data_IF_439165183846
#
_entry.id   IF_439165183846
#
_cell.length_a   1.000
_cell.length_b   1.000
_cell.length_c   1.000
_cell.angle_alpha   90.00
_cell.angle_beta   90.00
_cell.angle_gamma   90.00
#
_symmetry.space_group_name_H-M   'P 1'
#
loop_
_entity.id
_entity.type
_entity.pdbx_description
1 polymer ?
#
# COMPACT_ATOMS: atom_id res chain seq x y z
N UNK A 1 -1.94 -23.39 5.91
CA UNK A 1 -3.25 -23.58 4.73
C UNK A 1 -2.81 -22.53 3.73
N UNK A 2 -2.32 -23.19 3.12
CA UNK A 2 -2.70 -22.25 1.60
C UNK A 2 -3.72 -21.38 1.13
N UNK A 3 -3.72 -20.44 1.79
CA UNK A 3 -4.99 -19.16 1.69
C UNK A 3 -4.84 -19.12 0.14
N UNK A 4 -4.74 -19.41 -0.79
CA UNK A 4 -4.83 -18.55 -2.31
C UNK A 4 -5.76 -17.54 -2.48
N UNK A 5 -5.47 -16.16 -2.62
CA UNK A 5 -6.67 -15.72 -2.83
C UNK A 5 -7.30 -15.82 -4.45
N UNK A 6 -8.70 -15.68 -3.80
CA UNK A 6 -9.18 -16.38 -5.44
C UNK A 6 -10.16 -14.59 -5.39
N UNK A 7 -10.77 -15.09 -6.95
CA UNK A 7 -11.89 -13.82 -7.18
C UNK A 7 -13.38 -14.76 -6.67
N UNK A 8 -14.03 -14.19 -6.10
CA UNK A 8 -15.50 -14.30 -5.57
C UNK A 8 -16.13 -14.83 -7.20
N UNK A 9 -17.72 -15.51 -7.31
CA UNK A 9 -18.61 -15.80 -8.14
C UNK A 9 -18.80 -14.98 -9.33
N UNK A 10 -19.08 -13.50 -8.72
CA UNK A 10 -19.00 -12.24 -10.00
C UNK A 10 -18.05 -12.15 -10.64
N UNK A 11 -16.38 -12.95 -10.32
CA UNK A 11 -15.34 -12.73 -10.56
C UNK A 11 -14.55 -11.01 -9.89
N UNK A 12 -14.97 -10.87 -8.62
CA UNK A 12 -14.45 -10.15 -8.30
C UNK A 12 -13.15 -10.36 -7.01
N UNK A 13 -12.52 -9.31 -6.87
CA UNK A 13 -11.82 -9.21 -5.27
C UNK A 13 -11.70 -7.89 -5.07
N UNK A 14 -12.52 -7.64 -3.58
CA UNK A 14 -12.36 -6.57 -2.88
C UNK A 14 -10.95 -6.40 -1.73
N UNK A 15 -10.11 -5.45 -2.46
CA UNK A 15 -8.71 -5.60 -1.53
C UNK A 15 -9.03 -4.08 -0.60
N UNK A 16 -8.66 -3.85 0.64
CA UNK A 16 -9.16 -3.07 1.46
C UNK A 16 -7.38 -2.69 2.23
N UNK A 17 -6.32 -1.23 1.98
CA UNK A 17 -5.54 -0.45 2.05
C UNK A 17 -5.75 0.09 3.66
N UNK A 18 -5.10 0.01 4.26
CA UNK A 18 -4.72 0.40 5.69
C UNK A 18 -4.01 1.16 5.63
N UNK A 19 -3.64 2.59 6.36
CA UNK A 19 -2.46 2.74 6.65
C UNK A 19 -2.16 4.17 7.79
N UNK A 20 -0.79 4.18 7.85
CA UNK A 20 -0.38 5.01 9.02
C UNK A 20 -1.76 5.27 10.08
N UNK A 21 -1.16 3.70 10.62
CA UNK A 21 -2.26 3.51 11.77
C UNK A 21 -1.18 3.75 13.21
N UNK A 22 -0.16 4.55 13.23
CA UNK A 22 0.47 4.89 14.33
C UNK A 22 0.04 4.28 15.83
N UNK A 23 0.01 3.37 16.31
CA UNK A 23 -0.07 2.44 17.24
C UNK A 23 1.07 2.79 18.00
N UNK A 24 0.77 3.89 19.40
CA UNK A 24 1.89 4.11 20.24
C UNK A 24 1.75 4.31 21.39
N UNK A 25 0.77 4.20 22.12
CA UNK A 25 0.84 4.54 23.52
C UNK A 25 -0.39 3.19 24.01
N UNK A 26 -1.07 2.36 23.62
CA UNK A 26 -2.05 1.92 23.72
C UNK A 26 -3.37 2.63 24.10
N UNK A 27 -3.76 4.54 23.89
CA UNK A 27 -4.42 5.09 24.12
C UNK A 27 -5.83 5.55 23.76
N UNK A 28 -6.24 6.63 23.81
CA UNK A 28 -7.63 6.69 23.39
C UNK A 28 -7.37 6.93 21.78
N UNK A 29 -6.31 7.49 21.51
CA UNK A 29 -5.97 7.77 19.68
C UNK A 29 -5.79 6.10 19.22
N UNK A 30 -5.63 5.22 20.03
CA UNK A 30 -4.99 3.97 19.47
C UNK A 30 -6.16 3.45 19.56
N UNK A 31 -7.19 3.53 20.37
CA UNK A 31 -8.04 2.48 20.43
C UNK A 31 -9.60 2.91 19.36
N UNK A 32 -9.33 4.19 19.36
CA UNK A 32 -9.79 4.68 18.19
C UNK A 32 -9.53 3.84 16.45
N UNK A 33 -8.52 3.96 16.38
CA UNK A 33 -7.81 3.76 15.02
C UNK A 33 -8.22 1.77 15.21
N UNK A 34 -7.93 1.19 15.87
CA UNK A 34 -8.86 -0.22 15.86
C UNK A 34 -10.06 -0.54 15.85
N UNK A 35 -10.65 0.81 16.34
CA UNK A 35 -12.46 0.65 16.38
C UNK A 35 -12.57 1.09 14.93
N UNK A 36 -11.90 2.06 14.45
CA UNK A 36 -12.26 2.27 12.94
C UNK A 36 -12.00 1.15 11.65
N UNK A 37 -11.01 0.23 12.22
CA UNK A 37 -10.25 -0.47 11.62
C UNK A 37 -11.38 -2.07 11.58
N UNK A 38 -12.49 -2.25 12.51
CA UNK A 38 -13.44 -3.16 12.88
C UNK A 38 -14.42 -2.75 11.97
N UNK A 39 -14.73 -1.18 12.09
CA UNK A 39 -15.65 -0.98 11.62
C UNK A 39 -15.85 -1.25 10.37
N UNK A 40 -14.68 -0.47 9.24
CA UNK A 40 -14.51 -1.00 7.98
C UNK A 40 -14.48 -2.47 7.35
N UNK A 41 -13.68 -3.11 8.43
CA UNK A 41 -13.88 -4.72 8.19
C UNK A 41 -15.41 -4.95 7.90
N UNK A 42 -16.26 -4.81 8.95
CA UNK A 42 -17.33 -5.50 8.99
C UNK A 42 -18.42 -4.98 7.65
N UNK A 43 -17.95 -3.13 7.32
CA UNK A 43 -19.04 -2.69 6.59
C UNK A 43 -18.88 -2.77 5.24
N UNK A 44 -17.21 -3.39 4.76
CA UNK A 44 -16.85 -3.29 3.69
C UNK A 44 -16.61 -4.91 3.37
N UNK A 45 -16.06 -5.51 4.12
CA UNK A 45 -16.09 -6.90 3.83
C UNK A 45 -15.17 -7.16 2.79
N UNK A 46 -13.56 -6.88 3.09
CA UNK A 46 -12.83 -7.24 1.84
C UNK A 46 -12.71 -9.20 2.01
N UNK A 47 -11.79 -9.48 0.94
CA UNK A 47 -11.65 -10.31 0.65
C UNK A 47 -10.07 -10.75 0.79
N UNK A 48 -9.35 -9.41 0.92
CA UNK A 48 -7.58 -9.08 1.49
C UNK A 48 -7.88 -7.87 2.04
N UNK A 49 -6.79 -7.81 2.71
CA UNK A 49 -6.48 -6.23 3.01
C UNK A 49 -4.61 -6.28 3.12
N UNK A 50 -4.16 -5.21 2.73
CA UNK A 50 -2.99 -4.46 2.53
C UNK A 50 -2.78 -3.62 3.82
N UNK A 51 -1.67 -3.57 4.88
CA UNK A 51 -1.42 -2.28 5.72
C UNK A 51 -0.02 -1.70 5.06
N UNK A 52 -0.10 -0.36 4.44
CA UNK A 52 1.30 0.01 3.45
C UNK A 52 1.58 0.94 4.87
N UNK A 53 2.29 0.57 5.93
CA UNK A 53 3.40 1.13 6.67
C UNK A 53 2.85 1.93 7.92
N UNK A 54 3.81 2.36 8.77
CA UNK A 54 3.67 2.84 10.04
C UNK A 54 2.32 2.64 10.36
N UNK A 55 2.73 1.25 11.19
CA UNK A 55 2.06 0.63 11.73
C UNK A 55 1.47 0.45 13.70
N UNK A 56 2.89 0.31 13.74
CA UNK A 56 3.56 0.69 15.22
C UNK A 56 4.66 2.40 15.41
N UNK A 57 4.30 2.80 16.26
CA UNK A 57 5.64 4.18 16.78
C UNK A 57 5.84 3.44 18.72
N UNK A 58 7.25 3.80 18.27
CA UNK A 58 7.93 3.89 19.48
C UNK A 58 8.46 2.66 19.97
N UNK A 59 9.12 2.69 21.11
CA UNK A 59 10.09 1.43 22.06
C UNK A 59 9.14 0.13 21.89
N UNK A 60 7.74 0.15 22.25
CA UNK A 60 7.09 -1.03 22.47
C UNK A 60 6.07 -1.85 20.86
N UNK A 61 7.22 -1.10 19.88
CA UNK A 61 6.44 -1.91 18.42
C UNK A 61 6.02 -3.20 18.37
N UNK A 62 7.62 -4.23 19.23
CA UNK A 62 6.92 -5.30 19.23
C UNK A 62 5.60 -6.24 19.96
N UNK A 63 5.42 -5.26 21.29
CA UNK A 63 4.30 -5.02 22.04
C UNK A 63 2.66 -4.99 21.38
N UNK A 64 3.22 -3.71 20.52
CA UNK A 64 1.99 -3.43 20.23
C UNK A 64 1.50 -3.99 18.84
N UNK A 65 2.41 -4.59 18.30
CA UNK A 65 2.10 -5.04 16.42
C UNK A 65 0.46 -5.67 16.62
N UNK A 66 0.44 -7.10 17.72
CA UNK A 66 -0.24 -7.79 17.47
C UNK A 66 -1.91 -7.01 18.31
N UNK A 67 -1.45 -5.97 18.64
CA UNK A 67 -2.73 -5.03 19.44
C UNK A 67 -3.78 -4.51 18.10
N UNK A 68 -2.67 -3.81 17.31
CA UNK A 68 -2.99 -3.15 16.07
C UNK A 68 -3.62 -3.94 15.07
N UNK A 69 -3.41 -5.01 14.92
CA UNK A 69 -3.35 -6.41 13.87
C UNK A 69 -4.59 -7.08 14.93
N UNK A 70 -5.17 -6.93 16.15
CA UNK A 70 -5.91 -7.53 16.08
C UNK A 70 -7.41 -7.75 14.96
N UNK A 71 -7.87 -6.53 15.06
CA UNK A 71 -9.11 -6.71 13.79
C UNK A 71 -8.79 -7.42 13.07
N UNK A 72 -7.91 -7.07 11.85
CA UNK A 72 -7.63 -8.19 11.18
C UNK A 72 -7.17 -9.83 11.21
N UNK A 73 -6.78 -10.22 12.67
CA UNK A 73 -6.94 -11.80 13.39
C UNK A 73 -8.56 -12.00 13.51
N UNK A 74 -8.96 -11.16 13.87
CA UNK A 74 -10.56 -11.30 14.89
C UNK A 74 -11.29 -11.61 13.38
N UNK A 75 -11.48 -10.48 12.09
CA UNK A 75 -12.28 -10.68 11.04
C UNK A 75 -11.94 -12.29 9.90
N UNK A 76 -11.09 -12.74 10.90
CA UNK A 76 -10.35 -13.81 9.82
C UNK A 76 -10.07 -13.81 8.12
N UNK A 77 -10.41 -12.24 8.23
CA UNK A 77 -9.70 -11.89 6.81
C UNK A 77 -8.49 -12.24 6.11
N UNK A 78 -7.85 -12.53 5.52
CA UNK A 78 -6.38 -12.80 4.78
C UNK A 78 -5.71 -11.14 4.70
N UNK A 79 -4.60 -10.94 5.27
CA UNK A 79 -3.99 -9.96 5.18
C UNK A 79 -2.55 -9.62 4.88
N UNK A 80 -1.61 -8.76 4.50
CA UNK A 80 0.09 -8.49 4.59
C UNK A 80 -0.02 -7.07 4.96
N UNK A 81 1.50 -6.58 4.91
CA UNK A 81 1.86 -5.64 5.39
C UNK A 81 2.90 -5.20 4.56
N UNK A 82 3.55 -3.97 4.81
CA UNK A 82 4.73 -3.23 3.90
C UNK A 82 5.05 -2.19 5.17
N UNK A 83 6.31 -2.31 5.45
CA UNK A 83 7.10 -1.27 6.48
C UNK A 83 6.97 0.16 5.88
N UNK A 84 6.65 1.22 7.24
CA UNK A 84 6.87 2.35 7.11
C UNK A 84 8.07 3.22 7.90
N UNK A 85 8.03 4.50 7.43
CA UNK A 85 9.92 4.87 8.44
C UNK A 85 9.83 4.63 9.98
N UNK A 86 8.32 4.13 10.61
CA UNK A 86 8.61 5.11 11.80
C UNK A 86 8.56 3.16 12.60
N UNK A 87 8.06 2.45 11.97
CA UNK A 87 8.09 0.96 12.49
C UNK A 87 8.78 0.49 13.54
N UNK A 88 10.25 0.95 12.60
CA UNK A 88 11.40 0.39 13.21
C UNK A 88 12.66 1.35 13.88
N UNK A 89 11.72 2.72 14.09
CA UNK A 89 12.49 3.93 14.04
C UNK A 89 12.92 3.67 15.75
N UNK A 90 12.36 3.06 16.46
CA UNK A 90 12.60 2.95 18.29
C UNK A 90 12.25 1.23 18.31
N UNK A 91 12.94 0.58 19.32
CA UNK A 91 12.43 -0.22 19.93
C UNK A 91 12.69 -1.93 18.82
N UNK A 92 12.29 -3.02 18.60
CA UNK A 92 12.53 -3.62 17.13
C UNK A 92 12.66 -3.59 16.10
N UNK A 93 13.53 -4.30 15.24
CA UNK A 93 13.79 -4.23 14.17
C UNK A 93 12.90 -4.92 13.20
N UNK A 94 13.00 -4.31 11.90
CA UNK A 94 11.74 -4.67 10.55
C UNK A 94 11.59 -6.14 10.85
N UNK A 95 12.93 -6.83 10.68
CA UNK A 95 13.10 -8.32 10.59
C UNK A 95 12.60 -9.14 11.42
N UNK A 96 12.30 -8.57 13.19
CA UNK A 96 11.91 -9.62 14.25
C UNK A 96 10.51 -8.30 14.10
N UNK A 97 9.92 -7.54 14.11
CA UNK A 97 8.29 -7.31 13.63
C UNK A 97 7.89 -8.00 12.72
N UNK A 98 8.27 -8.13 11.17
CA UNK A 98 7.98 -9.53 10.09
C UNK A 98 7.92 -10.57 10.75
N UNK A 99 8.87 -11.56 11.69
CA UNK A 99 8.93 -12.59 12.17
C UNK A 99 7.76 -12.71 13.00
N UNK A 100 7.61 -11.61 13.59
CA UNK A 100 6.14 -11.87 14.18
C UNK A 100 4.75 -11.87 14.01
N UNK A 101 4.65 -11.16 12.79
CA UNK A 101 3.64 -10.26 12.04
C UNK A 101 3.43 -11.62 11.20
N UNK A 102 4.44 -12.26 10.45
CA UNK A 102 3.75 -13.86 9.89
C UNK A 102 3.62 -14.85 10.96
N UNK A 103 3.49 -14.89 12.17
CA UNK A 103 3.26 -15.71 13.15
C UNK A 103 1.43 -15.55 13.51
N UNK A 104 1.18 -14.33 12.87
CA UNK A 104 -0.33 -13.94 13.10
C UNK A 104 -1.19 -15.04 11.93
N UNK A 105 -2.26 -15.20 12.89
CA UNK A 105 -3.28 -15.69 12.29
C UNK A 105 -3.84 -14.93 10.98
N UNK A 106 -3.82 -15.34 9.59
CA UNK A 106 -4.18 -14.94 8.56
C UNK A 106 -3.10 -13.71 7.55
N UNK A 107 -1.92 -13.45 7.79
CA UNK A 107 -1.25 -12.57 7.53
C UNK A 107 -0.42 -13.82 6.71
N UNK A 108 -0.52 -13.21 5.58
CA UNK A 108 0.94 -13.67 4.26
C UNK A 108 1.92 -12.93 3.78
N UNK A 109 2.50 -11.70 4.89
CA UNK A 109 3.15 -11.33 4.89
C UNK A 109 4.39 -11.74 4.75
N UNK A 110 5.45 -12.10 3.98
CA UNK A 110 6.82 -13.01 3.90
C UNK A 110 8.06 -11.68 2.92
N UNK A 111 9.42 -12.49 3.05
CA UNK A 111 10.25 -11.73 2.48
C UNK A 111 10.92 -12.64 1.61
N UNK A 112 10.61 -12.91 0.16
CA UNK A 112 10.84 -13.42 -1.21
C UNK A 112 12.10 -13.72 -0.64
N UNK A 113 13.44 -13.48 -0.60
CA UNK A 113 14.54 -13.65 -0.20
C UNK A 113 15.53 -12.98 0.47
N UNK A 114 16.52 -13.36 1.16
CA UNK A 114 17.47 -12.80 2.04
C UNK A 114 18.66 -12.11 1.59
N UNK A 115 18.26 -12.46 0.00
CA UNK A 115 19.64 -11.22 -1.45
C UNK A 115 18.61 -10.16 -1.28
N UNK A 116 17.65 -9.48 -0.98
CA UNK A 116 17.07 -8.57 -2.10
C UNK A 116 16.99 -7.70 -0.65
N UNK A 117 17.28 -6.60 -0.95
CA UNK A 117 17.43 -5.41 0.31
C UNK A 117 16.05 -5.00 1.16
N UNK A 118 16.24 -4.51 2.04
CA UNK A 118 14.70 -3.98 2.74
C UNK A 118 14.14 -5.35 3.70
N UNK A 119 13.32 -5.31 4.18
CA UNK A 119 12.34 -6.19 4.93
C UNK A 119 10.60 -6.77 4.66
N UNK A 120 10.57 -7.70 4.00
CA UNK A 120 8.90 -8.02 3.67
C UNK A 120 8.70 -7.77 2.30
N UNK A 121 9.81 -7.76 1.25
CA UNK A 121 9.41 -7.55 -0.24
C UNK A 121 9.06 -8.92 -0.38
N UNK A 122 7.82 -8.63 -0.92
CA UNK A 122 6.98 -10.14 -1.28
C UNK A 122 5.62 -10.06 -2.43
N UNK A 123 5.40 -10.96 -3.07
CA UNK A 123 4.22 -10.87 -4.06
C UNK A 123 2.58 -11.72 -3.46
N UNK A 124 1.43 -11.45 -3.68
CA UNK A 124 0.73 -12.30 -3.28
C UNK A 124 -0.40 -12.09 -4.71
N UNK A 125 -0.28 -14.25 -5.28
CA UNK A 125 -1.19 -14.25 -6.38
C UNK A 125 -2.55 -13.87 -6.30
N UNK A 126 -3.80 -13.85 -7.24
CA UNK A 126 -4.59 -13.60 -7.02
C UNK A 126 -5.01 -15.05 -8.35
N UNK A 127 -5.71 -15.75 -8.03
CA UNK A 127 -6.28 -16.47 -8.58
C UNK A 127 -7.54 -16.93 -9.08
N UNK A 128 -7.79 -16.94 -10.51
CA UNK A 128 -9.30 -17.69 -11.16
C UNK A 128 -9.36 -19.16 -10.45
N UNK A 129 -10.94 -19.13 -10.89
CA UNK A 129 -10.83 -20.52 -10.86
C UNK A 129 -10.82 -22.00 -11.33
N UNK A 130 -9.63 -21.76 -12.19
CA UNK A 130 -8.44 -22.43 -12.92
C UNK A 130 -7.04 -22.63 -12.34
N UNK A 131 -6.71 -21.74 -11.41
CA UNK A 131 -5.40 -21.74 -10.49
C UNK A 131 -4.43 -20.59 -11.57
N UNK A 132 -5.06 -20.27 -12.85
CA UNK A 132 -4.59 -18.73 -13.14
C UNK A 132 -4.51 -17.91 -12.29
N UNK A 133 -3.14 -17.05 -12.65
CA UNK A 133 -3.04 -15.86 -11.74
C UNK A 133 -3.23 -14.71 -13.06
N UNK A 134 -4.43 -13.63 -12.29
CA UNK A 134 -5.11 -12.84 -12.96
C UNK A 134 -4.58 -11.37 -12.23
N UNK A 135 -4.35 -11.24 -11.13
CA UNK A 135 -3.80 -10.26 -10.89
C UNK A 135 -2.77 -10.58 -9.59
N UNK A 136 -1.68 -9.54 -9.42
CA UNK A 136 -0.55 -9.70 -8.46
C UNK A 136 -0.79 -8.65 -7.46
N UNK A 137 -0.39 -9.03 -6.06
CA UNK A 137 -0.05 -7.67 -5.20
C UNK A 137 1.20 -7.72 -5.08
N UNK A 138 2.26 -6.46 -5.29
CA UNK A 138 3.43 -6.60 -4.89
C UNK A 138 3.55 -5.59 -3.87
N UNK A 139 4.15 -6.18 -2.39
CA UNK A 139 4.05 -5.94 -1.22
C UNK A 139 5.74 -5.25 -0.86
N UNK A 140 6.12 -4.07 -1.19
CA UNK A 140 7.66 -3.27 -1.45
C UNK A 140 8.11 -2.81 -0.30
N UNK A 141 9.37 -3.51 0.31
CA UNK A 141 9.47 -1.96 1.22
C UNK A 141 10.46 -0.84 0.51
N UNK A 142 9.95 0.08 0.78
CA UNK A 142 10.44 1.48 0.46
C UNK A 142 11.33 1.84 1.23
N UNK A 143 11.60 1.16 2.42
CA UNK A 143 13.10 1.79 3.34
C UNK A 143 12.65 2.80 4.46
N UNK A 144 13.42 3.90 4.73
CA UNK A 144 13.09 4.88 5.90
C UNK A 144 13.55 5.92 5.15
N UNK A 145 14.76 6.40 6.23
CA UNK A 145 16.13 7.49 5.71
C UNK A 145 17.22 7.02 4.89
N UNK A 146 17.29 8.22 4.26
CA UNK A 146 18.36 8.00 3.16
C UNK A 146 19.27 7.54 3.80
N UNK A 147 20.42 6.34 3.68
CA UNK A 147 21.71 6.24 4.65
C UNK A 147 22.75 6.70 3.77
N UNK A 148 22.61 7.74 2.86
CA UNK A 148 24.06 8.69 2.11
C UNK A 148 23.49 10.22 2.57
N UNK A 149 24.48 10.71 3.90
CA UNK A 149 24.10 11.68 4.34
C UNK A 149 24.00 13.53 3.54
N UNK A 150 24.57 13.02 2.86
CA UNK A 150 25.35 14.23 1.41
C UNK A 150 23.70 14.17 0.61
N UNK A 151 22.98 13.46 0.74
CA UNK A 151 21.15 12.90 -0.21
C UNK A 151 20.41 13.77 0.87
N UNK A 152 20.53 12.85 2.18
CA UNK A 152 19.23 13.24 3.20
C UNK A 152 18.01 12.76 3.09
N UNK A 153 16.85 12.79 3.63
CA UNK A 153 15.56 12.55 3.16
C UNK A 153 15.52 11.15 3.74
N UNK A 154 14.10 11.05 2.97
CA UNK A 154 13.43 9.44 2.81
C UNK A 154 14.94 8.61 1.71
N UNK A 155 14.73 7.32 1.92
CA UNK A 155 15.15 6.41 1.12
C UNK A 155 14.49 6.10 0.05
N UNK A 156 15.33 5.33 -0.83
CA UNK A 156 14.43 4.78 -2.10
C UNK A 156 14.40 3.60 -2.40
N UNK A 157 13.56 2.78 -3.28
CA UNK A 157 13.81 1.20 -3.47
C UNK A 157 15.09 1.33 -4.22
N UNK A 158 15.55 -0.07 -3.80
CA UNK A 158 17.24 -0.18 -4.27
C UNK A 158 17.51 -1.17 -5.65
N UNK A 159 18.19 -0.38 -6.71
CA UNK A 159 18.43 -1.54 -7.72
C UNK A 159 18.32 -2.92 -7.40
N UNK A 160 18.79 -3.29 -6.13
CA UNK A 160 18.50 -4.98 -6.40
C UNK A 160 16.95 -5.13 -5.82
N UNK A 161 15.92 -4.40 -5.64
CA UNK A 161 14.53 -4.52 -5.29
C UNK A 161 14.26 -4.62 -6.55
N UNK A 162 14.61 -3.49 -7.44
CA UNK A 162 13.73 -3.16 -8.77
C UNK A 162 14.50 -4.06 -9.59
N UNK A 163 15.13 -5.23 -9.49
CA UNK A 163 15.52 -6.43 -10.37
C UNK A 163 14.51 -7.60 -10.10
N UNK A 164 14.45 -7.58 -9.05
CA UNK A 164 13.92 -8.63 -8.11
C UNK A 164 12.32 -8.26 -8.81
N UNK A 165 11.86 -6.94 -8.23
CA UNK A 165 10.17 -6.58 -9.13
C UNK A 165 9.93 -7.06 -10.26
N UNK A 166 11.39 -6.82 -11.31
CA UNK A 166 11.07 -6.99 -12.60
C UNK A 166 11.27 -8.82 -13.17
N UNK A 167 11.86 -9.34 -12.72
CA UNK A 167 11.83 -10.91 -12.40
C UNK A 167 10.91 -11.09 -11.80
N UNK A 168 10.25 -10.84 -10.99
CA UNK A 168 8.88 -11.04 -10.76
C UNK A 168 7.68 -11.22 -12.05
N UNK A 169 7.88 -10.09 -12.30
CA UNK A 169 6.73 -9.54 -13.35
C UNK A 169 7.39 -10.48 -14.74
N UNK A 170 8.11 -11.37 -14.98
CA UNK A 170 8.94 -11.29 -16.23
C UNK A 170 8.60 -13.52 -15.67
N UNK A 171 8.54 -14.00 -14.51
CA UNK A 171 8.07 -14.95 -14.34
C UNK A 171 6.76 -15.49 -14.14
N UNK A 172 6.31 -14.20 -13.80
CA UNK A 172 4.81 -14.59 -14.50
C UNK A 172 4.20 -14.30 -15.43
N UNK A 173 5.24 -13.62 -16.45
CA UNK A 173 5.05 -13.04 -17.85
C UNK A 173 4.91 -14.38 -18.44
N UNK A 174 6.00 -15.22 -18.07
CA UNK A 174 6.22 -16.76 -18.96
C UNK A 174 4.88 -17.64 -18.80
N UNK A 175 4.53 -17.79 -17.54
CA UNK A 175 3.59 -18.52 -16.91
C UNK A 175 1.96 -18.50 -17.66
N UNK A 176 1.17 -17.10 -17.90
CA UNK A 176 0.53 -16.41 -17.74
C UNK A 176 0.68 -15.05 -18.57
N UNK A 177 -0.59 -15.48 -20.03
CA UNK A 177 -0.50 -14.14 -20.68
C UNK A 177 -1.29 -13.11 -20.34
N UNK A 178 -2.20 -12.93 -19.77
CA UNK A 178 -3.08 -12.32 -19.20
C UNK A 178 -3.34 -11.94 -17.64
N UNK A 179 -2.34 -11.26 -17.05
CA UNK A 179 -2.26 -10.68 -15.85
C UNK A 179 -2.26 -9.24 -15.74
N UNK A 180 -2.36 -8.53 -14.55
CA UNK A 180 -2.15 -7.08 -14.23
C UNK A 180 -1.71 -7.29 -12.93
N UNK A 181 -0.79 -6.00 -12.48
CA UNK A 181 -0.04 -6.10 -11.21
C UNK A 181 -0.74 -4.96 -10.23
N UNK A 182 -1.17 -4.73 -9.01
CA UNK A 182 -1.07 -3.56 -8.28
C UNK A 182 0.06 -3.15 -7.10
N UNK A 183 0.88 -2.49 -6.62
CA UNK A 183 2.10 -2.36 -6.26
C UNK A 183 1.74 -1.85 -4.73
N UNK A 184 2.17 -1.66 -3.83
CA UNK A 184 1.88 -1.29 -2.59
C UNK A 184 3.32 -1.02 -2.13
N UNK A 185 3.34 0.48 -1.68
CA UNK A 185 4.88 0.90 -0.27
C UNK A 185 4.10 1.97 0.04
N UNK A 186 5.24 2.09 1.29
CA UNK A 186 4.60 3.11 1.68
C UNK A 186 5.12 4.72 1.52
N UNK A 187 6.20 5.01 1.38
CA UNK A 187 7.16 5.89 0.76
C UNK A 187 6.90 6.21 -0.35
N UNK A 188 6.10 7.66 -0.77
CA UNK A 188 5.74 7.67 -2.54
C UNK A 188 7.08 7.70 -3.21
N UNK A 189 7.07 7.35 -4.86
CA UNK A 189 7.99 7.47 -5.45
C UNK A 189 7.96 9.44 -5.95
N UNK A 190 8.99 9.70 -6.46
CA UNK A 190 8.60 11.39 -6.90
C UNK A 190 7.71 11.38 -8.24
N UNK A 191 7.54 10.52 -9.00
CA UNK A 191 6.82 10.50 -9.88
C UNK A 191 5.36 11.01 -9.41
N UNK A 192 4.64 10.50 -7.90
CA UNK A 192 4.06 11.27 -7.22
C UNK A 192 3.51 12.51 -7.73
N UNK A 193 4.60 13.43 -7.44
CA UNK A 193 4.47 14.87 -7.33
C UNK A 193 3.99 14.87 -9.00
N UNK A 194 4.62 14.61 -10.15
CA UNK A 194 4.44 14.45 -11.73
C UNK A 194 3.00 14.27 -11.57
N UNK A 195 2.56 13.45 -11.19
CA UNK A 195 1.29 12.80 -11.87
C UNK A 195 -0.11 14.52 -11.61
N UNK A 196 -0.02 14.80 -10.29
CA UNK A 196 -0.51 15.80 -9.62
C UNK A 196 0.15 16.97 -10.13
N UNK A 197 1.48 17.23 -10.78
CA UNK A 197 1.74 18.60 -11.54
C UNK A 197 0.93 18.25 -13.24
N UNK A 198 0.92 17.43 -14.04
CA UNK A 198 0.49 16.99 -15.13
C UNK A 198 -0.71 16.62 -15.78
N UNK A 199 -0.88 15.79 -14.99
CA UNK A 199 -1.98 14.46 -15.04
C UNK A 199 -3.74 14.96 -14.25
N UNK A 200 -4.44 14.67 -14.39
CA UNK A 200 -5.70 14.95 -13.85
C UNK A 200 -6.17 13.98 -12.85
N UNK A 201 -5.93 14.42 -11.46
CA UNK A 201 -6.19 13.61 -10.33
C UNK A 201 -7.35 14.24 -9.53
N UNK A 202 -7.60 13.08 -8.93
CA UNK A 202 -8.89 12.85 -8.25
C UNK A 202 -8.58 12.08 -6.42
N UNK A 203 -9.31 13.18 -5.55
CA UNK A 203 -9.19 13.02 -4.30
C UNK A 203 -8.43 14.38 -3.30
N UNK A 204 -8.00 14.40 -2.37
CA UNK A 204 -7.69 15.35 -1.49
C UNK A 204 -5.79 15.21 -1.66
N UNK A 205 -5.62 16.66 -1.81
CA UNK A 205 -3.84 16.68 -1.73
C UNK A 205 -4.07 18.33 -0.65
N UNK A 206 -3.40 17.60 0.66
CA UNK A 206 -3.62 19.25 0.88
C UNK A 206 -1.90 19.28 1.75
N UNK A 207 -0.80 18.49 1.50
CA UNK A 207 0.38 18.39 1.71
C UNK A 207 1.02 18.27 0.67
N UNK A 208 2.39 18.05 1.08
CA UNK A 208 3.53 18.06 -0.32
C UNK A 208 3.23 16.00 -0.21
N UNK A 209 4.34 15.83 -0.81
CA UNK A 209 4.66 14.51 -1.37
C UNK A 209 6.44 14.29 -0.41
N UNK A 210 5.87 13.51 0.41
CA UNK A 210 6.75 13.10 0.97
C UNK A 210 7.62 11.28 0.40
N UNK A 211 8.64 12.56 -0.25
CA UNK A 211 9.36 11.19 -1.51
C UNK A 211 10.53 11.31 -1.19
N UNK A 212 11.87 10.69 -1.94
CA UNK A 212 13.25 10.72 -1.81
C UNK A 212 13.56 11.64 -2.54
N UNK A 213 14.43 12.04 -2.33
CA UNK A 213 15.52 13.35 -3.01
C UNK A 213 16.16 12.75 -4.84
N UNK A 214 15.97 11.87 -4.23
CA UNK A 214 16.22 11.16 -6.03
C UNK A 214 15.55 9.93 -6.44
N UNK A 215 15.60 9.68 -7.95
CA UNK A 215 14.82 8.70 -8.34
C UNK A 215 15.97 7.78 -8.39
N UNK A 216 15.19 6.66 -8.76
CA UNK A 216 16.11 5.18 -8.22
C UNK A 216 15.10 4.22 -9.50
N UNK A 217 14.45 5.00 -9.93
CA UNK A 217 14.18 4.16 -11.26
C UNK A 217 13.12 3.40 -11.20
N UNK A 218 12.45 3.08 -10.01
CA UNK A 218 11.49 1.92 -10.00
C UNK A 218 10.30 2.14 -11.11
N UNK A 219 9.64 3.62 -10.69
CA UNK A 219 8.64 3.46 -11.82
C UNK A 219 8.87 3.57 -13.35
N UNK A 220 9.97 3.97 -14.18
CA UNK A 220 10.81 3.62 -15.15
C UNK A 220 9.98 1.92 -15.72
N UNK A 221 10.82 1.15 -14.49
CA UNK A 221 11.13 -0.50 -13.98
C UNK A 221 9.69 -0.98 -14.05
N UNK A 222 8.90 -0.39 -13.77
CA UNK A 222 7.21 -0.34 -13.62
C UNK A 222 6.82 0.05 -15.27
N UNK A 223 6.89 0.61 -15.89
CA UNK A 223 6.50 0.81 -17.38
C UNK A 223 7.14 0.03 -17.91
N UNK A 224 8.48 -0.33 -17.99
CA UNK A 224 8.87 -1.09 -19.15
C UNK A 224 8.44 -2.50 -18.74
N UNK A 225 8.50 -3.38 -17.30
CA UNK A 225 7.75 -4.68 -17.31
C UNK A 225 6.32 -4.62 -18.08
N UNK A 226 5.31 -3.45 -17.61
CA UNK A 226 4.33 -3.52 -18.65
C UNK A 226 3.39 -3.86 -17.91
N UNK A 227 3.16 -4.43 -17.22
CA UNK A 227 2.13 -5.44 -16.30
C UNK A 227 1.65 -4.78 -14.85
N UNK A 228 1.84 -3.96 -14.41
CA UNK A 228 1.71 -2.63 -13.16
C UNK A 228 0.38 -1.96 -13.78
N UNK A 229 -0.58 -1.87 -13.27
CA UNK A 229 -1.70 -0.84 -13.48
C UNK A 229 -1.96 0.70 -12.48
N UNK A 230 -1.13 -0.03 -10.83
CA UNK A 230 -1.12 0.88 -9.85
C UNK A 230 -0.26 0.92 -8.99
N UNK A 231 0.58 1.92 -8.40
CA UNK A 231 1.22 1.96 -7.65
C UNK A 231 0.81 3.06 -6.31
N UNK A 232 0.41 2.06 -5.29
CA UNK A 232 -0.20 2.90 -4.04
C UNK A 232 0.66 2.84 -2.84
N UNK A 233 0.34 4.55 -2.16
CA UNK A 233 1.17 4.54 -0.72
C UNK A 233 0.95 4.94 0.26
N UNK A 234 1.51 5.14 1.46
CA UNK A 234 0.60 6.08 2.62
C UNK A 234 2.07 7.09 2.86
N UNK A 235 2.50 7.42 3.85
CA UNK A 235 3.17 8.30 4.51
C UNK A 235 2.86 9.35 4.99
N UNK A 236 1.94 10.47 3.51
CA UNK A 236 1.40 11.60 3.73
C UNK A 236 -0.14 11.44 4.22
N UNK A 237 -0.68 11.78 5.36
CA UNK A 237 -1.75 11.62 6.25
C UNK A 237 -2.79 12.73 6.08
N UNK A 238 -2.27 13.41 4.85
CA UNK A 238 -3.30 14.51 4.78
C UNK A 238 -3.60 14.45 3.31
N UNK A 239 -2.93 13.54 2.26
CA UNK A 239 -3.36 13.12 0.75
C UNK A 239 -4.21 12.06 0.89
N UNK A 240 -5.13 11.97 -0.56
CA UNK A 240 -5.83 10.54 -0.62
C UNK A 240 -6.23 10.51 -1.87
N UNK A 241 -5.21 11.61 -2.94
CA UNK A 241 -5.53 11.99 -4.17
C UNK A 241 -4.39 10.49 -4.91
N UNK A 242 -5.09 10.62 -6.40
CA UNK A 242 -4.78 9.34 -7.29
C UNK A 242 -4.83 9.80 -8.75
N UNK A 243 -4.00 9.55 -9.62
CA UNK A 243 -4.04 10.02 -10.87
C UNK A 243 -3.24 9.67 -11.74
N UNK A 244 -3.46 8.92 -13.17
CA UNK A 244 -2.97 8.30 -14.07
C UNK A 244 -1.93 8.85 -15.10
N UNK A 245 -0.76 8.42 -14.55
CA UNK A 245 0.56 8.88 -15.50
C UNK A 245 1.06 7.38 -16.17
N UNK A 246 1.25 7.71 -17.60
CA UNK A 246 1.74 6.98 -18.46
C UNK A 246 0.85 5.45 -18.71
N UNK A 247 -0.26 5.32 -18.06
CA UNK A 247 -0.80 3.93 -18.09
C UNK A 247 -1.03 3.62 -16.72
N UNK A 248 -0.19 3.65 -15.39
CA UNK A 248 0.04 3.48 -14.26
C UNK A 248 -0.99 4.66 -13.32
N UNK A 249 -1.86 4.22 -12.60
CA UNK A 249 -2.09 4.75 -11.29
C UNK A 249 -1.30 5.28 -10.08
N UNK A 250 -0.77 6.42 -9.80
CA UNK A 250 -0.18 6.90 -9.07
C UNK A 250 -1.02 7.28 -7.97
N UNK A 251 -1.55 6.81 -6.49
CA UNK A 251 -2.35 7.36 -5.70
C UNK A 251 -1.41 7.06 -4.43
N UNK A 252 -2.71 7.44 -2.99
CA UNK A 252 -2.30 7.49 -1.81
C UNK A 252 -3.66 6.19 -1.14
N UNK A 253 -3.17 5.84 -0.34
CA UNK A 253 -3.93 5.28 1.21
C UNK A 253 -4.78 6.40 1.50
N UNK A 254 -5.42 6.12 2.37
CA UNK A 254 -6.39 7.14 3.14
C UNK A 254 -5.48 7.00 4.87
N UNK A 255 -5.39 8.04 5.32
CA UNK A 255 -4.47 7.61 6.87
C UNK A 255 -5.91 6.97 7.59
N UNK A 256 -5.59 6.02 8.26
CA UNK A 256 -6.52 5.18 9.06
C UNK A 256 -6.00 5.43 10.54
N UNK A 257 -5.09 5.67 10.90
CA UNK A 257 -5.10 6.05 12.44
C UNK A 257 -5.04 7.27 12.62
N UNK A 258 -5.48 7.35 13.92
CA UNK A 258 -5.90 8.58 15.17
C UNK A 258 -4.41 9.21 16.00
N UNK A 259 -3.44 8.32 16.09
CA UNK A 259 -2.57 8.75 16.84
C UNK A 259 -1.26 9.53 16.05
N UNK A 260 -1.39 10.37 14.95
CA UNK A 260 -0.58 10.85 13.88
C UNK A 260 -1.39 12.26 13.77
N UNK A 261 -0.54 12.91 12.70
CA UNK A 261 -0.92 14.75 12.59
C UNK A 261 -2.04 14.18 11.53
N UNK A 262 -3.11 15.39 11.43
CA UNK A 262 -3.88 15.13 10.24
C UNK A 262 -4.37 16.49 10.65
N UNK A 263 -5.48 17.30 9.44
CA UNK A 263 -6.27 18.32 9.00
C UNK A 263 -7.61 17.80 9.80
N UNK A 264 -8.31 18.77 11.09
CA UNK A 264 -9.18 18.56 11.78
C UNK A 264 -10.52 17.85 10.92
N UNK A 265 -10.28 18.46 9.42
CA UNK A 265 -11.96 18.08 8.54
C UNK A 265 -11.63 16.93 7.51
N UNK A 266 -10.04 16.05 7.69
CA UNK A 266 -9.65 15.35 6.64
C UNK A 266 -10.01 13.56 7.62
N UNK A 267 -11.47 13.22 7.41
CA UNK A 267 -11.62 12.30 8.36
C UNK A 267 -10.91 11.33 7.79
N UNK A 268 -10.33 10.10 9.14
CA UNK A 268 -9.97 8.81 8.79
C UNK A 268 -10.87 7.93 7.91
N UNK A 269 -10.07 7.03 7.22
CA UNK A 269 -10.55 5.96 6.56
C UNK A 269 -9.75 5.05 6.05
N UNK A 270 -10.09 4.05 4.84
CA UNK A 270 -9.21 2.97 4.50
C UNK A 270 -9.35 3.46 2.83
N UNK A 271 -8.71 3.35 1.77
CA UNK A 271 -9.27 2.83 0.63
C UNK A 271 -9.12 1.50 0.11
N UNK A 272 -10.07 1.21 -0.78
CA UNK A 272 -10.79 0.16 -1.39
C UNK A 272 -10.82 0.27 -2.96
N UNK A 273 -10.12 -1.03 -3.45
CA UNK A 273 -9.92 -1.44 -4.61
C UNK A 273 -10.88 -2.39 -5.09
N UNK A 274 -11.21 -2.85 -6.03
CA UNK A 274 -11.96 -3.71 -6.68
C UNK A 274 -12.13 -4.10 -8.25
N UNK A 275 -10.45 -5.09 -8.24
CA UNK A 275 -10.19 -5.89 -9.01
C UNK A 275 -11.55 -7.13 -10.13
N UNK A 276 -10.87 -7.21 -11.29
CA UNK A 276 -12.12 -8.02 -12.16
C UNK A 276 -11.17 -9.31 -12.57
N UNK A 277 -11.41 -10.30 -12.47
CA UNK A 277 -10.66 -11.04 -13.21
C UNK A 277 -10.98 -11.15 -14.89
N UNK A 278 -12.05 -10.99 -15.66
CA UNK A 278 -12.04 -10.73 -16.39
C UNK A 278 -11.67 -9.46 -17.39
N UNK A 279 -11.29 -8.52 -16.48
CA UNK A 279 -10.79 -7.07 -16.83
C UNK A 279 -9.58 -6.81 -16.34
N UNK A 280 -8.74 -7.50 -16.71
CA UNK A 280 -7.20 -6.94 -16.20
C UNK A 280 -6.66 -5.24 -16.39
N UNK A 281 -7.38 -5.19 -17.00
CA UNK A 281 -6.49 -3.37 -17.70
C UNK A 281 -6.86 -2.40 -16.93
N UNK A 282 -7.97 -2.56 -15.88
CA UNK A 282 -8.36 -1.50 -15.17
C UNK A 282 -8.95 -2.23 -13.95
N UNK A 283 -8.77 -1.12 -13.14
CA UNK A 283 -9.50 -1.39 -11.12
C UNK A 283 -10.28 -0.73 -10.99
N UNK A 284 -10.97 -0.44 -10.05
CA UNK A 284 -12.48 0.69 -9.49
C UNK A 284 -11.77 1.00 -7.56
N UNK A 285 -11.43 2.04 -7.75
CA UNK A 285 -11.19 2.48 -6.56
C UNK A 285 -11.99 3.82 -5.46
N UNK A 286 -12.00 3.63 -4.23
CA UNK A 286 -12.54 4.90 -3.66
C UNK A 286 -12.38 4.73 -2.55
N UNK A 287 -12.89 5.83 -1.62
CA UNK A 287 -12.41 5.74 -0.07
C UNK A 287 -13.88 5.61 0.83
N UNK A 288 -13.36 4.80 2.10
CA UNK A 288 -14.27 4.34 2.94
C UNK A 288 -14.02 5.25 4.39
N UNK A 289 -14.91 6.23 4.50
CA UNK A 289 -14.45 7.18 5.81
C UNK A 289 -15.14 6.40 7.27
N UNK A 290 -14.24 7.08 8.30
CA UNK A 290 -14.71 6.66 9.88
C UNK A 290 -15.94 6.61 10.34
N UNK A 291 -17.11 7.66 9.17
CA UNK A 291 -18.51 7.70 9.47
C UNK A 291 -19.13 6.87 8.68
N UNK A 292 -18.78 6.05 8.32
CA UNK A 292 -19.44 5.30 7.54
C UNK A 292 -19.89 5.73 5.37
N UNK A 293 -19.34 7.43 5.41
CA UNK A 293 -19.65 6.74 3.80
C UNK A 293 -18.85 6.57 3.47
N UNK A 294 -19.06 6.76 1.88
CA UNK A 294 -18.42 5.95 0.71
C UNK A 294 -18.09 7.45 -0.64
N UNK A 295 -17.27 7.79 -0.76
CA UNK A 295 -16.57 8.73 -1.49
C UNK A 295 -16.02 7.22 -2.94
N UNK A 296 -16.93 7.09 -3.75
CA UNK A 296 -17.01 6.72 -5.47
C UNK A 296 -16.41 7.60 -6.48
N UNK A 297 -16.89 9.02 -6.25
CA UNK A 297 -16.50 10.01 -7.34
C UNK A 297 -16.17 10.93 -6.16
N UNK A 298 -14.57 11.20 -6.01
CA UNK A 298 -13.95 12.10 -5.46
C UNK A 298 -13.64 13.36 -6.33
N UNK A 299 -13.71 14.46 -5.42
CA UNK A 299 -12.91 15.76 -6.57
C UNK A 299 -12.22 15.48 -7.29
N UNK A 300 -12.25 16.02 -8.87
CA UNK A 300 -11.33 15.94 -9.36
C UNK A 300 -10.34 17.76 -9.48
N UNK A 301 -9.19 17.18 -9.52
CA UNK A 301 -8.25 18.57 -9.98
C UNK A 301 -7.75 18.48 -11.39
N UNK A 302 -7.82 19.56 -12.53
CA UNK A 302 -7.09 19.56 -13.18
C UNK A 302 -5.28 19.95 -13.23
N UNK A 303 -4.87 19.51 -14.30
CA UNK A 303 -3.05 19.64 -13.95
C UNK A 303 -3.10 21.00 -13.91
N UNK A 304 -2.13 21.58 -13.17
CA UNK A 304 -1.54 22.68 -13.25
C UNK A 304 -0.72 23.10 -14.18
N UNK A 305 -0.28 22.27 -15.26
CA UNK A 305 0.39 22.55 -16.29
C UNK A 305 0.29 21.54 -17.15
N UNK A 306 0.77 21.71 -18.65
CA UNK A 306 0.36 20.53 -19.52
C UNK A 306 2.10 20.12 -19.64
N UNK A 307 2.14 18.60 -19.97
CA UNK A 307 3.23 18.20 -19.91
C UNK A 307 4.50 18.52 -21.15
N UNK A 308 3.68 19.38 -22.66
CA UNK A 308 4.30 19.54 -23.64
C UNK A 308 4.78 20.40 -23.81
N UNK A 309 4.52 21.56 -22.91
CA UNK A 309 5.06 22.75 -22.23
C UNK A 309 6.43 23.41 -21.78
N UNK A 310 7.23 21.89 -21.62
CA UNK A 310 8.14 21.97 -20.77
C UNK A 310 9.71 22.27 -22.08
#
# INVERSE_FOLDING_TARGET
MDSDLRFNEDGNIKIMQLTDLHYTNDDEADHKTVALMRQALKDEKPDFVIVTGDMVYGEHNLEFLPKVFAPLIESGCPWSFVFGNHDSEWGHSRTELLKAGMRMKGCMASHDSSSIDGVGNHIIEIKDKNNKTKWAVFAIDSGDYNPMEQVGGYACVTGNQINWYQNKIYELKNKYEDFSALAFQHIAVPEHLDVFKYEKCYGIKREGCGCPRVNSGLFYAMLEAGHTKGLFVGHDHANDYYGNLFGITLGYGRASGYGTYGAPDHMKGARIFILNENNTESFETYVYLENGDVIKEPWGYMPLCRRDEG
#
